data_IF_106138685588
#
_entry.id   IF_106138685588
#
_cell.length_a   1.000
_cell.length_b   1.000
_cell.length_c   1.000
_cell.angle_alpha   90.00
_cell.angle_beta   90.00
_cell.angle_gamma   90.00
#
_symmetry.space_group_name_H-M   'P 1'
#
loop_
_entity.id
_entity.type
_entity.pdbx_description
1 polymer ?
#
# COMPACT_ATOMS: atom_id res chain seq x y z
N UNK A 1 -3.81 10.45 1.17
CA UNK A 1 -2.95 9.29 0.77
C UNK A 1 -3.54 8.62 -0.75
N UNK A 2 -1.66 8.37 -1.24
CA UNK A 2 -2.10 7.43 -2.34
C UNK A 2 -1.80 5.70 -1.90
N UNK A 3 -2.06 5.34 -2.65
CA UNK A 3 -1.75 4.23 -2.16
C UNK A 3 -2.10 2.31 -2.74
N UNK A 4 -1.92 1.48 -2.19
CA UNK A 4 -2.42 0.44 -3.05
C UNK A 4 -3.59 -0.60 -1.47
N UNK A 5 -4.36 -1.13 -2.10
CA UNK A 5 -5.14 -2.40 -0.97
C UNK A 5 -4.30 -3.53 -1.52
N UNK A 6 -4.01 -3.94 -0.28
CA UNK A 6 -3.79 -5.59 -0.96
C UNK A 6 -4.89 -6.93 0.37
N UNK A 7 -4.58 -8.07 -0.23
CA UNK A 7 -5.40 -8.86 0.67
C UNK A 7 -4.20 -9.83 0.72
N UNK A 8 -3.88 -10.04 1.85
CA UNK A 8 -3.11 -11.67 1.63
C UNK A 8 -3.70 -12.87 2.43
N UNK A 9 -3.32 -13.89 1.57
CA UNK A 9 -3.21 -15.08 1.31
C UNK A 9 -2.04 -15.97 1.64
N UNK A 10 -2.11 -16.18 3.18
CA UNK A 10 -0.84 -17.19 3.88
C UNK A 10 0.31 -16.31 3.18
N UNK A 11 1.31 -16.16 2.63
CA UNK A 11 2.45 -15.13 2.12
C UNK A 11 2.07 -14.66 0.83
N UNK A 12 1.10 -14.76 -0.07
CA UNK A 12 0.87 -14.29 -1.13
C UNK A 12 -0.24 -13.04 -1.42
N UNK A 13 0.04 -12.11 -1.47
CA UNK A 13 -1.54 -11.63 -2.41
C UNK A 13 -2.69 -12.33 -3.09
N UNK A 14 -3.64 -11.41 -2.68
CA UNK A 14 -4.92 -12.06 -3.39
C UNK A 14 -5.88 -11.51 -3.82
N UNK A 15 -5.75 -10.71 -5.24
CA UNK A 15 -6.29 -9.60 -5.95
C UNK A 15 -7.78 -10.06 -6.12
N UNK A 16 -8.38 -11.41 -6.42
CA UNK A 16 -9.50 -11.72 -6.39
C UNK A 16 -10.34 -11.78 -5.24
N UNK A 17 -9.87 -11.32 -3.38
CA UNK A 17 -10.45 -11.01 -2.89
C UNK A 17 -10.88 -9.51 -2.59
N UNK A 18 -10.12 -8.61 -3.33
CA UNK A 18 -10.28 -7.48 -3.17
C UNK A 18 -11.80 -7.12 -4.61
N UNK A 19 -11.33 -7.43 -5.67
CA UNK A 19 -12.47 -7.94 -6.37
C UNK A 19 -13.67 -8.39 -6.10
N UNK A 20 -14.07 -9.32 -5.38
CA UNK A 20 -15.28 -9.21 -4.72
C UNK A 20 -15.71 -8.63 -4.11
N UNK A 21 -15.16 -7.97 -3.35
CA UNK A 21 -15.66 -6.83 -2.22
C UNK A 21 -16.09 -5.83 -3.27
N UNK A 22 -16.02 -5.22 -4.30
CA UNK A 22 -16.60 -4.30 -5.39
C UNK A 22 -18.10 -5.25 -5.77
N UNK A 23 -18.33 -6.39 -5.65
CA UNK A 23 -19.95 -6.65 -6.26
C UNK A 23 -20.59 -7.21 -4.87
N UNK A 24 -20.05 -7.49 -3.43
CA UNK A 24 -20.61 -8.30 -2.56
C UNK A 24 -21.60 -7.81 -2.19
N UNK A 25 -22.21 -6.83 -2.39
CA UNK A 25 -23.45 -5.79 -1.92
C UNK A 25 -23.28 -6.10 -0.45
N UNK A 26 -24.56 -7.09 0.33
CA UNK A 26 -25.18 -7.02 1.95
C UNK A 26 -24.30 -7.88 2.49
N UNK A 27 -23.08 -8.82 1.20
CA UNK A 27 -22.14 -9.66 1.98
C UNK A 27 -20.99 -9.10 2.07
N UNK A 28 -20.44 -7.68 2.13
CA UNK A 28 -19.38 -6.84 2.34
C UNK A 28 -18.69 -6.84 3.75
N UNK A 29 -19.71 -6.82 4.68
CA UNK A 29 -18.94 -6.77 6.07
C UNK A 29 -18.41 -8.07 6.58
N UNK A 30 -18.92 -9.31 5.86
CA UNK A 30 -18.79 -10.48 6.03
C UNK A 30 -17.04 -11.18 5.61
N UNK A 31 -17.47 -10.73 4.29
CA UNK A 31 -16.35 -10.78 3.29
C UNK A 31 -14.84 -9.85 3.96
N UNK A 32 -15.16 -8.80 3.99
CA UNK A 32 -13.72 -8.12 4.43
C UNK A 32 -13.59 -8.62 6.46
N UNK A 33 -14.21 -8.98 6.67
CA UNK A 33 -14.14 -9.62 8.17
C UNK A 33 -13.08 -11.02 8.05
N UNK A 34 -13.82 -12.15 6.68
CA UNK A 34 -12.98 -12.87 6.25
C UNK A 34 -11.61 -13.22 5.77
N UNK A 35 -11.49 -11.80 5.08
CA UNK A 35 -10.86 -11.40 4.05
C UNK A 35 -9.77 -9.85 4.00
N UNK A 36 -9.31 -9.85 5.33
CA UNK A 36 -8.94 -8.14 6.10
C UNK A 36 -8.09 -7.70 4.88
N UNK A 37 -8.04 -6.55 4.41
CA UNK A 37 -7.08 -5.50 3.20
C UNK A 37 -6.32 -4.86 4.14
N UNK A 38 -5.52 -4.71 3.91
CA UNK A 38 -3.89 -3.89 3.89
C UNK A 38 -3.79 -2.81 2.94
N UNK A 39 -3.85 -1.58 3.70
CA UNK A 39 -3.73 -0.06 2.74
C UNK A 39 -2.04 0.19 2.58
N UNK A 40 -1.18 -0.25 1.72
CA UNK A 40 0.27 -0.26 1.55
C UNK A 40 0.28 1.55 0.77
N UNK A 41 1.04 2.61 1.76
CA UNK A 41 0.89 3.90 0.65
C UNK A 41 2.05 4.30 0.41
N UNK A 42 2.18 4.65 -0.63
CA UNK A 42 3.74 5.43 -1.17
C UNK A 42 3.51 6.71 -1.26
N UNK A 43 2.65 7.63 -1.41
CA UNK A 43 2.57 9.02 -1.09
C UNK A 43 1.39 9.69 -0.91
N UNK A 44 1.33 11.27 -0.37
CA UNK A 44 1.45 12.04 0.36
C UNK A 44 0.18 13.23 -0.84
N UNK A 45 -0.58 13.25 -1.29
CA UNK A 45 -0.74 14.17 -2.12
C UNK A 45 -1.29 15.65 -1.05
N UNK A 46 -1.55 15.50 0.09
CA UNK A 46 -2.20 16.89 0.57
C UNK A 46 -1.79 16.31 2.39
N UNK A 47 -1.97 17.49 2.88
CA UNK A 47 -1.87 17.03 4.08
C UNK A 47 -2.57 18.14 5.40
N UNK A 48 -2.65 17.11 6.28
CA UNK A 48 -4.02 18.16 7.38
C UNK A 48 -3.54 19.42 7.70
N UNK A 49 -4.56 20.78 7.35
CA UNK A 49 -5.66 20.29 7.19
C UNK A 49 -6.51 20.66 5.85
N UNK A 50 -5.45 20.57 4.94
CA UNK A 50 -6.05 20.13 3.72
C UNK A 50 -4.85 20.99 2.87
N UNK A 51 -3.70 21.33 3.39
CA UNK A 51 -2.60 21.64 2.56
C UNK A 51 -1.79 20.96 1.06
N UNK A 52 -2.34 21.07 -0.26
CA UNK A 52 -1.71 20.41 -1.42
C UNK A 52 -0.31 20.72 -1.46
N UNK A 53 -0.12 19.42 -1.76
CA UNK A 53 1.62 19.09 -1.40
C UNK A 53 2.24 18.66 -3.39
N UNK A 54 1.04 18.43 -3.57
CA UNK A 54 1.25 18.32 -5.64
C UNK A 54 2.70 18.88 -5.89
N UNK A 55 3.19 20.65 -5.83
CA UNK A 55 4.35 21.01 -5.79
C UNK A 55 5.35 20.68 -5.34
N UNK A 56 5.39 19.45 -4.18
CA UNK A 56 7.12 19.55 -3.66
C UNK A 56 7.26 18.08 -4.33
N UNK A 57 8.87 18.16 -4.29
CA UNK A 57 9.19 16.97 -4.64
C UNK A 57 8.96 15.21 -3.77
N UNK A 58 8.45 14.73 -4.24
CA UNK A 58 8.15 12.95 -3.78
C UNK A 58 9.15 12.68 -2.69
N UNK A 59 10.28 13.20 -2.61
CA UNK A 59 11.03 13.08 -1.14
C UNK A 59 10.48 13.57 0.00
N UNK A 60 10.45 14.89 -0.10
CA UNK A 60 9.36 15.74 0.73
C UNK A 60 8.31 15.34 1.37
N UNK A 61 7.59 14.73 0.11
CA UNK A 61 5.82 14.16 0.66
C UNK A 61 6.12 12.77 1.54
N UNK A 62 7.33 12.20 1.19
CA UNK A 62 7.74 10.63 2.18
C UNK A 62 8.02 11.25 3.02
N UNK A 63 8.95 11.81 3.50
CA UNK A 63 9.32 12.30 5.06
C UNK A 63 7.84 12.49 5.61
N UNK A 64 6.93 13.60 5.10
CA UNK A 64 5.99 13.83 5.92
C UNK A 64 4.93 12.56 5.94
N UNK A 65 4.80 11.80 4.55
CA UNK A 65 4.18 10.72 5.13
C UNK A 65 4.82 9.80 6.04
N UNK A 66 5.77 9.65 6.08
CA UNK A 66 6.80 8.49 7.20
C UNK A 66 6.31 8.93 8.46
N UNK A 67 6.20 10.18 8.93
CA UNK A 67 6.08 11.03 10.08
C UNK A 67 4.58 10.57 10.13
N UNK A 68 4.12 10.95 9.31
CA UNK A 68 2.60 10.63 9.98
C UNK A 68 1.59 9.32 10.23
N UNK A 69 2.36 8.16 9.55
CA UNK A 69 2.77 6.69 9.86
C UNK A 69 2.98 6.02 10.75
N UNK A 70 4.08 6.86 11.58
CA UNK A 70 5.01 6.21 12.55
C UNK A 70 4.17 5.28 13.53
N UNK A 71 2.92 5.63 13.61
CA UNK A 71 1.78 5.31 14.81
C UNK A 71 0.79 4.55 14.43
N UNK A 72 1.23 4.15 13.36
CA UNK A 72 -0.29 3.56 12.29
C UNK A 72 -0.57 2.15 12.31
N UNK A 73 -1.78 1.44 12.38
CA UNK A 73 -1.83 -0.03 12.38
C UNK A 73 -1.39 -0.77 11.62
N UNK A 74 -0.99 -2.11 12.20
CA UNK A 74 0.15 -2.59 10.66
C UNK A 74 -0.86 -2.91 9.78
N UNK A 75 -2.10 -2.77 9.90
CA UNK A 75 -3.32 -2.77 8.42
C UNK A 75 -3.07 -1.57 7.52
N UNK A 76 -1.93 -0.64 8.01
CA UNK A 76 -1.70 1.17 6.77
C UNK A 76 -0.47 0.70 7.25
N UNK A 77 0.00 0.69 5.96
CA UNK A 77 2.30 0.58 6.44
C UNK A 77 2.19 1.46 4.98
N UNK A 78 3.99 2.06 5.02
CA UNK A 78 4.39 2.32 3.96
C UNK A 78 4.94 1.27 2.78
N UNK A 79 4.76 1.95 1.49
CA UNK A 79 5.18 0.83 0.72
C UNK A 79 6.94 1.22 0.65
N UNK A 80 7.72 0.00 0.85
CA UNK A 80 9.47 -0.11 1.01
C UNK A 80 9.79 0.92 -0.56
N UNK A 81 10.39 1.47 -0.31
CA UNK A 81 11.51 2.12 -0.95
C UNK A 81 12.77 2.33 -0.95
N UNK A 82 13.85 2.46 -2.27
CA UNK A 82 15.48 2.37 -1.91
C UNK A 82 15.66 3.21 -3.23
N UNK A 83 16.82 3.87 -2.63
CA UNK A 83 17.04 4.26 -3.89
C UNK A 83 18.69 3.16 -4.44
N UNK A 84 18.81 2.28 -3.73
CA UNK A 84 19.71 1.23 -4.37
C UNK A 84 19.12 0.64 -5.19
N UNK A 85 20.09 0.42 -6.24
CA UNK A 85 19.81 -0.05 -7.46
C UNK A 85 19.78 -1.56 -7.22
N UNK A 86 20.60 -2.34 -6.61
CA UNK A 86 21.03 -3.93 -6.24
C UNK A 86 19.69 -4.15 -5.38
N UNK A 87 19.22 -3.48 -4.76
CA UNK A 87 18.45 -3.68 -3.63
C UNK A 87 16.93 -3.81 -4.15
N UNK A 88 17.03 -2.75 -5.71
CA UNK A 88 15.81 -2.56 -6.73
C UNK A 88 15.61 -3.61 -7.14
N UNK A 89 16.78 -4.46 -7.42
CA UNK A 89 16.29 -5.55 -8.96
C UNK A 89 16.58 -6.57 -7.84
N UNK A 90 16.56 -6.93 -6.52
CA UNK A 90 16.59 -8.01 -5.49
C UNK A 90 14.55 -8.02 -5.42
N UNK A 91 14.39 -6.75 -5.28
CA UNK A 91 12.90 -6.57 -5.10
C UNK A 91 12.41 -7.54 -6.36
N UNK A 92 12.89 -6.94 -7.51
CA UNK A 92 12.38 -7.21 -8.85
C UNK A 92 11.79 -8.92 -9.10
N UNK A 93 13.01 -9.30 -8.92
CA UNK A 93 13.10 -10.70 -9.16
C UNK A 93 12.21 -11.61 -7.80
N UNK A 94 12.87 -11.01 -6.71
CA UNK A 94 12.16 -11.59 -5.17
C UNK A 94 10.77 -12.16 -4.83
N UNK A 95 10.39 -10.46 -4.89
CA UNK A 95 8.46 -10.34 -4.49
C UNK A 95 7.85 -11.12 -5.60
N UNK A 96 8.01 -11.33 -6.81
CA UNK A 96 6.82 -11.91 -7.51
C UNK A 96 6.63 -13.26 -6.99
N UNK A 97 6.75 -13.64 -6.39
CA UNK A 97 6.70 -15.07 -5.30
C UNK A 97 5.75 -14.74 -4.56
N UNK A 98 5.66 -13.63 -4.02
CA UNK A 98 4.73 -13.12 -2.95
C UNK A 98 3.58 -12.39 -3.57
N UNK A 99 3.76 -12.14 -4.96
CA UNK A 99 2.40 -11.77 -5.79
C UNK A 99 2.29 -10.30 -6.04
N UNK A 100 3.68 -9.73 -5.76
CA UNK A 100 3.44 -8.25 -6.16
C UNK A 100 4.40 -8.01 -8.07
N UNK A 101 3.78 -7.49 -8.57
CA UNK A 101 4.12 -7.02 -9.79
C UNK A 101 5.30 -6.91 -10.43
N UNK A 102 5.96 -5.79 -9.26
CA UNK A 102 7.23 -5.61 -10.14
C UNK A 102 7.39 -3.95 -9.18
N UNK A 103 8.36 -3.10 -9.21
CA UNK A 103 8.72 -2.14 -8.72
C UNK A 103 8.62 -0.84 -9.58
N UNK A 104 8.46 0.30 -9.20
CA UNK A 104 7.88 1.72 -9.82
C UNK A 104 9.00 2.93 -9.26
#
# INVERSE_FOLDING_TARGET
>A
MNGELVVWEGERTNFAHLQRRVTAGVQLPDIARRHPAHYVVFDLLSAPPCRPLLDRPLHERRALLTQMLADAPARLTLSPQTTDLDQAAEWLTTWTAAGIEGVL
#
